data_IF_371331706311
#
_entry.id   IF_371331706311
#
_cell.length_a   1.000
_cell.length_b   1.000
_cell.length_c   1.000
_cell.angle_alpha   90.00
_cell.angle_beta   90.00
_cell.angle_gamma   90.00
#
_symmetry.space_group_name_H-M   'P 1'
#
loop_
_entity.id
_entity.type
_entity.pdbx_description
1 polymer ?
#
# COMPACT_ATOMS: atom_id res chain seq x y z
N UNK A 1 13.24 6.62 37.77
CA UNK A 1 13.58 5.88 36.82
C UNK A 1 13.24 4.56 36.58
N UNK A 2 13.02 3.95 37.66
CA UNK A 2 12.32 2.65 37.40
C UNK A 2 11.05 2.37 36.85
N UNK A 3 10.45 3.02 37.01
CA UNK A 3 8.68 3.19 36.70
C UNK A 3 8.52 3.49 34.54
N UNK A 4 9.28 4.16 34.25
CA UNK A 4 9.37 4.67 32.99
C UNK A 4 10.08 3.34 32.07
N UNK A 5 11.13 2.82 32.74
CA UNK A 5 11.75 1.34 32.16
C UNK A 5 11.23 0.07 32.14
N UNK A 6 10.05 -0.12 33.37
CA UNK A 6 9.00 -0.96 33.17
C UNK A 6 7.91 -0.41 32.27
N UNK A 7 7.71 0.56 32.17
CA UNK A 7 6.60 0.87 31.24
C UNK A 7 7.13 0.82 29.46
N UNK A 8 8.11 1.08 29.36
CA UNK A 8 9.05 0.42 28.39
C UNK A 8 9.22 -0.81 28.30
N UNK A 9 9.31 -2.10 29.10
CA UNK A 9 9.51 -3.31 28.97
C UNK A 9 8.25 -3.71 28.59
N UNK A 10 7.12 -3.24 29.53
CA UNK A 10 5.67 -3.86 28.92
C UNK A 10 5.08 -3.58 27.83
N UNK A 11 5.70 -2.01 27.34
CA UNK A 11 5.49 -2.17 25.69
C UNK A 11 6.30 -2.46 24.67
N UNK A 12 7.83 -2.64 25.14
CA UNK A 12 7.96 -3.78 23.89
C UNK A 12 7.38 -5.37 23.89
N UNK A 13 6.91 -5.91 25.26
CA UNK A 13 6.71 -7.07 25.20
C UNK A 13 5.15 -6.96 24.57
N UNK A 14 4.65 -6.16 24.99
CA UNK A 14 3.18 -6.12 23.57
C UNK A 14 3.11 -6.07 22.71
N UNK A 15 4.06 -4.94 21.82
CA UNK A 15 4.36 -4.77 20.79
C UNK A 15 5.13 -6.41 19.93
N UNK A 16 5.56 -7.21 20.73
CA UNK A 16 6.37 -8.40 20.40
C UNK A 16 5.27 -9.27 20.24
N UNK A 17 4.26 -9.42 21.37
CA UNK A 17 2.96 -10.08 21.27
C UNK A 17 1.99 -10.32 20.31
N UNK A 18 2.02 -8.39 20.23
CA UNK A 18 1.10 -7.96 19.03
C UNK A 18 1.46 -8.32 17.77
N UNK A 19 2.90 -8.44 17.78
CA UNK A 19 3.61 -9.10 16.21
C UNK A 19 3.56 -10.19 16.25
N UNK A 20 3.53 -11.30 17.60
CA UNK A 20 3.48 -12.61 16.96
C UNK A 20 2.05 -13.25 16.70
N UNK A 21 1.09 -12.55 17.43
CA UNK A 21 -0.28 -12.68 17.00
C UNK A 21 -0.98 -12.35 15.76
N UNK A 22 -0.50 -11.75 15.45
CA UNK A 22 -0.54 -10.86 13.79
C UNK A 22 0.19 -11.90 12.80
N UNK A 23 1.62 -11.93 13.27
CA UNK A 23 2.02 -12.91 12.32
C UNK A 23 1.13 -14.28 12.15
N UNK A 24 0.47 -14.77 13.60
CA UNK A 24 -0.14 -16.31 13.26
C UNK A 24 -1.58 -16.04 12.33
N UNK A 25 -2.38 -14.70 12.64
CA UNK A 25 -3.57 -14.34 12.13
C UNK A 25 -3.50 -14.00 10.98
N UNK A 26 -2.52 -13.19 10.43
CA UNK A 26 -2.51 -13.22 8.95
C UNK A 26 -1.55 -14.44 8.69
N UNK A 27 -0.57 -15.03 8.88
CA UNK A 27 0.22 -16.67 8.18
C UNK A 27 -0.53 -17.56 8.23
N UNK A 28 -1.07 -18.01 9.46
CA UNK A 28 -1.43 -19.57 9.81
C UNK A 28 -3.17 -19.80 9.24
N UNK A 29 -3.35 -18.98 9.81
CA UNK A 29 -5.31 -18.99 9.48
C UNK A 29 -5.40 -18.49 7.80
N UNK A 30 -4.42 -17.96 6.97
CA UNK A 30 -5.03 -17.99 5.41
C UNK A 30 -4.44 -18.92 5.21
N UNK A 31 -3.35 -19.90 4.91
CA UNK A 31 -2.66 -21.14 4.16
C UNK A 31 -3.32 -22.15 4.55
N UNK A 32 -4.65 -22.35 6.16
CA UNK A 32 -4.88 -23.38 6.11
C UNK A 32 -6.24 -23.07 5.51
N UNK A 33 -6.70 -21.60 5.22
CA UNK A 33 -7.87 -21.76 4.53
C UNK A 33 -7.61 -21.63 2.96
N UNK A 34 -6.91 -21.39 2.75
CA UNK A 34 -6.19 -21.81 1.20
C UNK A 34 -6.10 -23.68 0.80
N UNK A 35 -5.33 -24.42 1.94
CA UNK A 35 -5.65 -25.75 1.61
C UNK A 35 -7.11 -25.88 1.19
N UNK A 36 -7.49 -25.61 1.99
CA UNK A 36 -9.44 -26.18 2.27
C UNK A 36 -9.74 -26.13 1.01
N UNK A 37 -9.72 -24.20 0.32
CA UNK A 37 -10.25 -23.93 -1.07
C UNK A 37 -9.84 -24.75 -2.09
N UNK A 38 -8.28 -24.67 -1.95
CA UNK A 38 -7.41 -25.08 -3.58
C UNK A 38 -7.89 -27.11 -3.44
N UNK A 39 -8.62 -27.66 -2.08
CA UNK A 39 -9.15 -28.88 -2.41
C UNK A 39 -10.31 -29.18 -3.25
N UNK A 40 -10.90 -27.80 -3.15
CA UNK A 40 -12.61 -28.38 -3.71
C UNK A 40 -12.07 -27.61 -5.12
N UNK A 41 -11.60 -26.31 -5.41
CA UNK A 41 -11.39 -26.14 -7.02
C UNK A 41 -10.04 -26.15 -7.15
N UNK A 42 -9.96 -27.28 -8.10
CA UNK A 42 -8.41 -27.50 -8.48
C UNK A 42 -8.37 -26.88 -9.81
N UNK A 43 -6.76 -26.61 -10.24
CA UNK A 43 -6.30 -25.78 -10.84
C UNK A 43 -7.65 -26.14 -12.23
N UNK A 44 -7.13 -27.57 -12.86
CA UNK A 44 -8.64 -27.36 -14.06
C UNK A 44 -9.59 -27.08 -14.24
N UNK A 45 -10.38 -27.03 -13.17
CA UNK A 45 -11.89 -26.15 -13.25
C UNK A 45 -11.30 -24.55 -13.25
N UNK A 46 -10.36 -23.70 -12.54
CA UNK A 46 -10.31 -22.77 -13.15
C UNK A 46 -9.93 -22.56 -14.28
N UNK A 47 -8.54 -23.32 -14.95
CA UNK A 47 -8.48 -22.56 -16.09
C UNK A 47 -9.93 -22.60 -17.15
N UNK A 48 -10.61 -24.30 -16.55
CA UNK A 48 -11.89 -23.99 -17.27
C UNK A 48 -13.08 -22.63 -16.82
N UNK A 49 -12.79 -22.39 -15.67
CA UNK A 49 -13.45 -21.19 -15.70
C UNK A 49 -12.96 -19.63 -16.22
N UNK A 50 -11.64 -19.42 -16.20
CA UNK A 50 -11.17 -19.26 -17.05
C UNK A 50 -11.52 -18.85 -18.49
N UNK A 51 -11.41 -19.72 -18.96
CA UNK A 51 -10.93 -19.87 -20.13
C UNK A 51 -12.62 -20.28 -21.13
N UNK A 52 -13.37 -20.35 -20.05
CA UNK A 52 -15.01 -19.62 -20.59
C UNK A 52 -15.62 -18.83 -20.38
N UNK A 53 -14.90 -17.87 -19.71
CA UNK A 53 -14.54 -16.28 -19.36
C UNK A 53 -15.87 -15.95 -18.40
N UNK A 54 -16.19 -17.50 -17.51
CA UNK A 54 -17.47 -17.18 -16.49
C UNK A 54 -16.46 -16.45 -15.34
N UNK A 55 -15.61 -16.90 -15.03
CA UNK A 55 -14.68 -16.18 -13.82
C UNK A 55 -14.79 -14.77 -13.75
N UNK A 56 -14.43 -13.86 -15.37
CA UNK A 56 -14.69 -12.48 -15.65
C UNK A 56 -16.10 -12.13 -15.46
N UNK A 57 -16.91 -12.62 -15.83
CA UNK A 57 -18.29 -12.95 -15.47
C UNK A 57 -18.78 -12.60 -13.98
N UNK A 58 -18.49 -13.32 -13.15
CA UNK A 58 -18.32 -13.47 -11.75
C UNK A 58 -18.20 -12.31 -11.29
N UNK A 59 -16.28 -11.63 -11.75
CA UNK A 59 -15.51 -10.57 -11.06
C UNK A 59 -16.43 -9.36 -11.24
N UNK A 60 -16.93 -9.27 -12.71
CA UNK A 60 -18.13 -8.30 -12.98
C UNK A 60 -19.31 -7.63 -12.33
N UNK A 61 -19.91 -9.13 -11.82
CA UNK A 61 -21.27 -9.15 -11.24
C UNK A 61 -20.83 -8.61 -9.69
N UNK A 62 -19.98 -9.09 -9.23
CA UNK A 62 -19.58 -9.15 -7.80
C UNK A 62 -19.04 -7.96 -7.71
N UNK A 63 -18.08 -6.74 -8.48
CA UNK A 63 -17.79 -5.59 -8.63
C UNK A 63 -18.93 -4.19 -8.76
N UNK A 64 -19.87 -4.55 -9.62
CA UNK A 64 -21.28 -4.36 -9.70
C UNK A 64 -21.46 -4.26 -8.31
N UNK A 65 -22.02 -4.97 -7.97
CA UNK A 65 -22.63 -5.08 -6.36
C UNK A 65 -22.03 -4.70 -5.26
N UNK A 66 -20.16 -4.69 -5.09
CA UNK A 66 -19.85 -3.97 -4.12
C UNK A 66 -19.95 -2.19 -4.32
N UNK A 67 -19.67 -1.87 -5.63
CA UNK A 67 -19.83 -0.59 -6.07
C UNK A 67 -21.23 0.24 -5.97
N UNK A 68 -22.86 -0.73 -6.22
CA UNK A 68 -23.87 -0.46 -5.87
C UNK A 68 -23.71 -0.71 -4.06
N UNK A 69 -23.50 -1.01 -3.41
CA UNK A 69 -23.43 -1.23 -1.85
C UNK A 69 -22.98 -0.35 -1.35
N UNK A 70 -21.43 0.21 -1.62
CA UNK A 70 -20.95 1.68 -1.52
C UNK A 70 -21.69 2.50 -1.77
N UNK A 71 -22.43 2.95 -3.01
CA UNK A 71 -23.01 3.77 -3.07
C UNK A 71 -24.22 4.05 -2.56
N UNK A 72 -24.99 2.50 -2.72
CA UNK A 72 -26.21 3.07 -1.78
C UNK A 72 -26.26 2.70 0.39
N UNK A 73 -25.21 2.41 0.65
CA UNK A 73 -24.88 3.07 1.81
C UNK A 73 -24.47 4.69 1.90
N UNK A 74 -24.00 5.03 0.85
CA UNK A 74 -23.89 6.79 0.86
C UNK A 74 -24.87 7.70 0.83
N UNK A 75 -26.00 6.78 -0.47
CA UNK A 75 -27.40 7.63 -0.61
C UNK A 75 -28.29 7.51 0.58
N UNK A 76 -28.32 6.24 1.33
CA UNK A 76 -28.96 6.06 2.19
C UNK A 76 -28.40 6.45 3.71
N UNK A 77 -27.71 6.94 3.71
CA UNK A 77 -26.60 7.38 4.80
C UNK A 77 -26.41 6.38 6.15
N UNK A 78 -26.29 5.23 5.58
CA UNK A 78 -25.94 4.04 6.08
C UNK A 78 -23.99 4.11 5.98
N UNK A 79 -23.77 4.68 7.33
CA UNK A 79 -22.56 4.17 7.49
C UNK A 79 -22.00 3.06 7.77
N UNK A 80 -22.64 1.93 8.05
CA UNK A 80 -22.26 0.50 8.13
C UNK A 80 -22.12 -0.15 6.74
N UNK A 81 -23.12 0.43 5.84
CA UNK A 81 -23.02 -0.32 4.58
C UNK A 81 -22.00 0.19 3.58
N UNK A 82 -21.72 1.32 3.78
CA UNK A 82 -20.94 2.30 2.85
C UNK A 82 -19.50 1.41 3.39
N UNK A 83 -19.50 1.61 4.71
CA UNK A 83 -17.88 1.32 5.15
C UNK A 83 -17.90 -0.17 4.98
N UNK A 84 -19.02 -1.58 4.97
CA UNK A 84 -18.80 -2.43 4.36
C UNK A 84 -18.43 -2.39 3.29
N UNK A 85 -19.48 -2.06 1.98
CA UNK A 85 -18.04 -1.73 0.29
C UNK A 85 -17.22 -1.31 0.62
N UNK A 86 -16.74 -0.76 1.59
CA UNK A 86 -15.77 0.05 1.13
C UNK A 86 -14.20 -0.77 1.61
N UNK A 87 -14.33 -2.04 2.75
CA UNK A 87 -13.72 -2.81 3.42
C UNK A 87 -13.25 -4.15 2.48
N UNK A 88 -14.82 -4.30 1.75
CA UNK A 88 -14.72 -5.75 0.67
C UNK A 88 -13.66 -5.00 -0.81
N UNK A 89 -14.24 -3.71 -1.04
CA UNK A 89 -13.25 -3.09 -2.28
C UNK A 89 -12.02 -2.99 -1.81
N UNK A 90 -11.34 -3.18 -0.52
CA UNK A 90 -10.07 -3.45 -0.22
C UNK A 90 -9.46 -4.98 0.12
N UNK A 91 -10.59 -6.09 0.29
CA UNK A 91 -10.30 -7.51 0.48
C UNK A 91 -9.19 -7.96 -0.87
N UNK A 92 -9.35 -7.36 -2.36
CA UNK A 92 -8.79 -7.54 -3.33
C UNK A 92 -7.26 -6.88 -3.09
N UNK A 93 -6.80 -5.78 -2.68
CA UNK A 93 -5.91 -5.17 -2.09
C UNK A 93 -5.09 -5.99 -1.64
N UNK A 94 -6.03 -6.23 -0.54
CA UNK A 94 -5.24 -7.24 0.59
C UNK A 94 -4.59 -8.15 0.46
N UNK A 95 -5.43 -8.75 -0.99
CA UNK A 95 -4.90 -10.17 -1.46
C UNK A 95 -3.58 -10.39 -2.47
N UNK A 96 -3.62 -8.81 -2.97
CA UNK A 96 -2.36 -8.64 -3.55
C UNK A 96 -1.35 -8.18 -2.47
N UNK A 97 -1.49 -7.76 -1.60
CA UNK A 97 -0.74 -7.97 -0.31
C UNK A 97 -0.28 -8.97 0.77
N UNK A 98 -1.02 -10.38 0.30
CA UNK A 98 -1.44 -11.40 0.50
C UNK A 98 -0.01 -12.27 -0.45
N UNK A 99 0.04 -11.74 -1.64
CA UNK A 99 0.95 -12.57 -2.33
C UNK A 99 2.48 -12.47 -2.05
N UNK A 100 2.38 -11.05 -1.28
CA UNK A 100 3.66 -10.64 -1.43
C UNK A 100 3.85 -10.90 0.04
N UNK A 101 3.26 -10.83 1.37
CA UNK A 101 3.53 -11.56 2.17
C UNK A 101 3.56 -12.61 2.15
N UNK A 102 4.55 -13.99 2.17
CA UNK A 102 5.17 -15.30 1.94
C UNK A 102 4.12 -15.88 2.92
N UNK A 103 3.17 -15.52 3.62
CA UNK A 103 2.33 -16.00 4.71
C UNK A 103 0.98 -15.86 4.20
N UNK A 104 0.66 -15.62 3.24
CA UNK A 104 -0.59 -15.35 2.78
C UNK A 104 -1.05 -15.32 1.43
N UNK A 105 0.09 -16.79 0.87
CA UNK A 105 -0.63 -17.34 -0.34
C UNK A 105 -1.90 -18.01 -0.89
N UNK A 106 -2.87 -18.22 0.30
CA UNK A 106 -3.82 -18.97 -0.23
C UNK A 106 -4.97 -17.69 -0.62
N UNK A 107 -5.34 -16.73 -0.84
CA UNK A 107 -6.54 -15.59 -0.80
C UNK A 107 -6.63 -15.51 -2.51
N UNK A 108 -5.75 -16.07 -2.99
CA UNK A 108 -5.81 -15.76 -4.76
C UNK A 108 -7.13 -15.68 -5.43
N UNK A 109 -8.17 -16.69 -4.81
CA UNK A 109 -9.71 -16.23 -5.51
C UNK A 109 -10.18 -14.79 -5.41
N UNK A 110 -9.38 -13.31 -4.49
CA UNK A 110 -10.37 -12.09 -4.12
C UNK A 110 -9.77 -11.34 -5.61
N UNK A 111 -8.27 -11.50 -6.49
CA UNK A 111 -8.23 -10.91 -7.41
C UNK A 111 -9.17 -11.24 -8.78
N UNK A 112 -10.05 -11.70 -8.57
CA UNK A 112 -11.37 -12.17 -9.41
C UNK A 112 -11.98 -10.75 -9.75
N UNK A 113 -11.91 -9.94 -7.96
CA UNK A 113 -12.83 -8.21 -8.69
C UNK A 113 -11.65 -7.44 -8.88
N UNK A 114 -10.56 -7.56 -9.33
CA UNK A 114 -9.69 -6.71 -10.00
C UNK A 114 -9.42 -7.12 -11.56
N UNK A 115 -9.42 -8.35 -11.62
CA UNK A 115 -9.60 -9.14 -13.30
C UNK A 115 -10.47 -7.88 -14.44
N UNK A 116 -10.98 -7.35 -14.01
CA UNK A 116 -12.18 -6.55 -15.22
C UNK A 116 -11.19 -4.89 -15.30
N UNK A 117 -10.45 -4.35 -14.10
CA UNK A 117 -9.33 -3.33 -14.19
C UNK A 117 -8.29 -3.90 -15.47
N UNK A 118 -7.81 -4.68 -14.69
CA UNK A 118 -6.58 -5.34 -15.19
C UNK A 118 -6.50 -5.39 -16.67
N UNK A 119 -7.86 -5.84 -17.20
CA UNK A 119 -7.45 -6.29 -18.85
C UNK A 119 -7.93 -4.87 -19.47
N UNK A 120 -8.49 -3.97 -18.92
CA UNK A 120 -8.59 -2.16 -19.43
C UNK A 120 -7.27 -1.79 -19.43
N UNK A 121 -6.36 -1.79 -18.03
CA UNK A 121 -5.38 -1.18 -18.04
C UNK A 121 -4.11 -1.88 -17.65
N UNK A 122 -3.60 -2.76 -18.82
CA UNK A 122 -2.19 -3.81 -17.82
C UNK A 122 -1.57 -3.34 -17.56
N UNK A 123 -1.35 -1.86 -18.39
CA UNK A 123 0.06 -1.16 -17.79
C UNK A 123 0.07 0.24 -16.60
N UNK A 124 -1.23 -0.25 -16.07
CA UNK A 124 -1.21 0.77 -14.95
C UNK A 124 -0.03 0.88 -14.11
N UNK A 125 -0.11 -0.82 -13.41
CA UNK A 125 0.84 -1.19 -12.19
C UNK A 125 2.29 -1.08 -12.49
N UNK A 126 2.90 -0.55 -14.37
CA UNK A 126 4.50 -0.84 -14.72
C UNK A 126 4.76 0.43 -13.72
N UNK A 127 4.24 1.65 -13.63
CA UNK A 127 5.07 2.97 -12.83
C UNK A 127 5.27 3.07 -12.09
N UNK A 128 4.98 2.01 -10.69
CA UNK A 128 5.12 2.02 -9.81
C UNK A 128 6.45 1.81 -9.79
N UNK A 129 6.22 0.66 -10.59
CA UNK A 129 8.37 -0.15 -10.76
C UNK A 129 9.48 1.16 -11.34
N UNK A 130 9.16 2.11 -11.45
CA UNK A 130 10.25 3.02 -11.98
C UNK A 130 10.98 3.40 -11.09
N UNK A 131 11.21 3.98 -9.73
CA UNK A 131 12.20 3.59 -9.22
C UNK A 131 13.46 2.81 -9.20
N UNK A 132 12.71 1.05 -8.98
CA UNK A 132 13.82 0.11 -9.62
C UNK A 132 14.20 0.09 -11.27
N UNK A 133 13.66 0.78 -12.14
CA UNK A 133 13.70 0.81 -13.45
C UNK A 133 14.85 1.87 -13.97
N UNK A 134 15.31 2.88 -12.43
CA UNK A 134 16.35 3.95 -12.71
C UNK A 134 17.30 3.12 -12.18
N UNK A 135 17.34 2.14 -10.94
CA UNK A 135 18.17 1.26 -10.50
C UNK A 135 18.82 0.25 -12.01
N UNK A 136 18.51 0.41 -12.58
CA UNK A 136 18.97 -0.78 -14.08
C UNK A 136 20.50 0.20 -14.31
N UNK A 137 20.26 1.49 -14.49
CA UNK A 137 21.92 2.05 -15.94
C UNK A 137 22.64 2.02 -14.42
N UNK A 138 22.20 2.39 -12.62
CA UNK A 138 23.06 2.94 -12.13
C UNK A 138 23.76 1.00 -11.68
N UNK A 139 23.05 0.27 -11.83
CA UNK A 139 23.60 -1.28 -11.62
C UNK A 139 24.61 -1.48 -13.04
N UNK A 140 24.37 -1.31 -14.22
CA UNK A 140 25.29 -1.55 -15.56
C UNK A 140 26.29 -0.78 -15.10
N UNK A 141 26.60 1.02 -14.78
CA UNK A 141 27.83 1.66 -14.69
C UNK A 141 28.61 0.73 -12.98
N UNK A 142 27.60 0.60 -11.83
CA UNK A 142 28.69 -0.05 -11.39
C UNK A 142 29.13 -1.29 -11.11
N UNK A 143 28.57 -2.47 -12.30
CA UNK A 143 29.37 -3.60 -12.79
C UNK A 143 30.22 -3.14 -13.66
N UNK A 144 30.08 -2.33 -14.70
CA UNK A 144 31.72 -1.98 -15.16
C UNK A 144 32.18 -1.43 -14.29
N UNK A 145 32.35 -0.48 -13.84
CA UNK A 145 33.54 0.12 -12.61
C UNK A 145 33.90 -1.23 -12.34
N UNK A 146 33.38 -2.01 -11.73
CA UNK A 146 33.65 -3.13 -10.39
C UNK A 146 34.32 -4.35 -11.60
N UNK A 147 34.19 -4.24 -13.02
CA UNK A 147 34.72 -5.38 -13.36
C UNK A 147 34.08 -6.62 -13.36
N UNK A 148 32.78 -6.63 -12.77
CA UNK A 148 31.83 -7.74 -12.22
C UNK A 148 30.50 -7.62 -13.51
N UNK A 149 30.07 -9.18 -13.17
CA UNK A 149 28.80 -9.29 -13.88
C UNK A 149 27.51 -8.72 -13.68
N UNK A 150 27.07 -8.01 -15.06
CA UNK A 150 25.95 -7.61 -14.91
C UNK A 150 24.83 -8.43 -13.51
N UNK A 151 24.99 -9.43 -14.09
CA UNK A 151 23.92 -10.23 -13.48
C UNK A 151 23.92 -10.54 -12.02
N UNK A 152 25.17 -10.80 -11.68
CA UNK A 152 25.60 -10.67 -10.37
C UNK A 152 24.72 -9.43 -9.37
N UNK A 153 25.47 -8.43 -9.77
CA UNK A 153 25.02 -6.95 -9.44
C UNK A 153 23.83 -6.50 -9.27
N UNK A 154 23.32 -7.44 -10.56
CA UNK A 154 21.40 -6.97 -10.87
C UNK A 154 20.76 -7.94 -9.52
N UNK A 155 21.20 -9.10 -9.06
CA UNK A 155 20.59 -10.26 -7.99
C UNK A 155 20.92 -9.30 -6.83
N UNK A 156 22.35 -8.88 -6.63
CA UNK A 156 22.09 -8.28 -5.37
C UNK A 156 21.98 -6.57 -5.27
N UNK A 157 21.22 -5.90 -5.91
CA UNK A 157 20.90 -4.87 -5.83
C UNK A 157 19.29 -4.87 -5.90
N UNK A 158 18.41 -6.20 -6.55
CA UNK A 158 17.81 -6.73 -6.90
C UNK A 158 16.87 -7.19 -5.05
N UNK A 159 17.39 -7.83 -4.95
CA UNK A 159 17.55 -8.77 -3.53
C UNK A 159 17.45 -7.92 -2.18
N UNK A 160 18.71 -6.96 -2.52
CA UNK A 160 19.25 -5.87 -1.36
C UNK A 160 17.92 -4.83 -1.37
N UNK A 161 17.29 -4.26 -2.47
CA UNK A 161 16.58 -2.91 -2.58
C UNK A 161 14.92 -3.67 -1.71
N UNK A 162 14.78 -5.23 -2.04
CA UNK A 162 13.25 -5.85 -1.78
C UNK A 162 13.40 -5.50 -0.12
N UNK A 163 15.19 -6.45 0.51
CA UNK A 163 15.24 -6.36 2.14
C UNK A 163 14.95 -5.08 2.62
N UNK A 164 15.66 -4.27 1.70
CA UNK A 164 15.72 -2.51 2.62
C UNK A 164 14.36 -2.48 2.60
N UNK A 165 13.41 -1.83 1.80
CA UNK A 165 11.96 -1.43 1.73
C UNK A 165 11.37 -2.21 2.90
N UNK A 166 11.37 -3.60 3.01
CA UNK A 166 10.59 -5.03 3.79
C UNK A 166 11.44 -4.67 5.57
N UNK A 167 12.35 -4.73 5.48
CA UNK A 167 13.38 -4.49 6.22
C UNK A 167 13.06 -3.19 7.23
N UNK A 168 13.66 -1.68 6.59
CA UNK A 168 12.93 -0.68 6.90
C UNK A 168 11.96 -0.32 6.83
N UNK A 169 10.92 -1.30 6.60
CA UNK A 169 9.38 -0.44 6.58
C UNK A 169 8.82 -1.04 7.20
N UNK A 170 9.25 -2.06 7.85
CA UNK A 170 8.76 -3.65 8.89
C UNK A 170 9.39 -2.76 10.16
N UNK A 171 10.52 -1.87 10.17
CA UNK A 171 11.14 -1.07 11.20
C UNK A 171 10.80 0.40 11.62
N UNK A 172 10.32 0.96 10.94
CA UNK A 172 9.98 2.48 10.99
C UNK A 172 8.34 1.70 11.48
N UNK A 173 7.45 1.08 11.01
CA UNK A 173 6.13 0.47 11.24
C UNK A 173 6.35 0.09 12.70
N UNK A 174 7.64 -0.63 13.24
CA UNK A 174 7.72 -1.22 14.97
C UNK A 174 8.23 0.17 15.68
N UNK A 175 8.64 1.09 15.22
CA UNK A 175 9.02 2.35 16.02
C UNK A 175 7.84 3.24 16.09
N UNK A 176 6.75 3.59 14.91
CA UNK A 176 5.85 3.94 15.11
C UNK A 176 4.34 3.52 16.27
N UNK A 177 4.50 2.02 16.45
CA UNK A 177 3.96 1.38 17.01
C UNK A 177 4.52 1.22 18.23
N UNK A 178 5.29 0.93 18.65
CA UNK A 178 5.89 1.53 19.87
C UNK A 178 5.94 3.11 21.05
N UNK A 179 6.47 4.25 19.86
CA UNK A 179 5.94 5.70 20.39
C UNK A 179 4.90 5.74 20.52
N UNK A 180 3.45 5.27 19.49
CA UNK A 180 2.37 5.38 19.86
C UNK A 180 1.79 4.91 21.22
N UNK A 181 2.34 3.51 21.25
CA UNK A 181 1.50 2.57 22.27
C UNK A 181 2.48 3.44 23.87
N UNK A 182 3.41 3.89 23.92
CA UNK A 182 4.42 4.89 25.22
C UNK A 182 3.56 5.48 24.71
N UNK A 183 3.42 6.50 24.00
CA UNK A 183 2.66 7.71 24.18
C UNK A 183 0.64 7.61 25.08
N UNK A 184 0.40 6.71 24.32
CA UNK A 184 -1.03 6.57 25.30
C UNK A 184 -1.18 6.00 26.23
N UNK A 185 -0.10 5.07 26.25
CA UNK A 185 0.03 4.62 28.24
C UNK A 185 0.67 6.10 29.02
N UNK A 186 1.49 6.77 28.34
CA UNK A 186 1.75 8.57 29.68
C UNK A 186 0.54 8.99 29.39
N UNK A 187 -0.70 8.67 28.62
CA UNK A 187 -1.91 9.49 28.42
C UNK A 187 -1.31 10.86 27.79
N UNK A 188 -0.31 10.96 27.17
CA UNK A 188 -0.55 12.28 25.97
C UNK A 188 -1.42 12.25 25.22
N UNK A 189 -1.49 13.60 24.97
CA UNK A 189 -2.52 13.55 23.66
C UNK A 189 -2.29 13.68 22.01
N UNK A 190 -0.98 14.74 22.22
CA UNK A 190 -0.45 14.26 20.77
C UNK A 190 1.04 13.95 21.11
N UNK A 191 0.91 13.01 19.91
CA UNK A 191 2.67 11.85 20.54
C UNK A 191 3.76 12.55 19.06
N UNK A 192 4.35 13.25 19.65
CA UNK A 192 5.08 14.48 18.95
C UNK A 192 7.15 14.10 18.98
N UNK A 193 7.26 12.64 20.04
CA UNK A 193 8.74 12.47 20.38
C UNK A 193 9.35 11.19 19.61
N UNK A 194 10.52 10.54 19.69
CA UNK A 194 10.99 9.44 18.66
C UNK A 194 10.48 9.73 17.54
N UNK A 195 9.71 8.59 16.67
CA UNK A 195 9.89 8.37 15.09
C UNK A 195 9.00 9.61 14.37
N UNK A 196 7.68 10.03 15.50
CA UNK A 196 6.96 10.77 15.33
C UNK A 196 7.57 12.38 15.36
N UNK A 197 8.49 12.57 15.37
CA UNK A 197 9.54 14.01 14.81
C UNK A 197 10.19 13.85 13.44
N UNK A 198 9.67 12.91 12.60
CA UNK A 198 10.43 12.85 11.46
C UNK A 198 9.00 12.37 10.36
N UNK A 199 7.95 11.76 11.09
CA UNK A 199 6.91 11.48 10.31
C UNK A 199 5.67 11.78 11.13
N UNK A 200 4.48 12.54 10.80
CA UNK A 200 3.12 12.45 11.43
C UNK A 200 3.14 10.83 11.68
N UNK A 201 2.85 9.99 10.25
CA UNK A 201 2.39 8.88 10.42
C UNK A 201 2.97 8.16 9.30
N UNK A 202 4.47 7.62 11.06
CA UNK A 202 5.12 6.60 10.66
C UNK A 202 4.79 5.50 10.44
N UNK A 203 3.66 4.82 11.11
CA UNK A 203 2.94 3.34 10.77
C UNK A 203 2.60 3.34 8.91
N UNK A 204 2.27 4.33 9.02
CA UNK A 204 1.54 4.39 7.40
C UNK A 204 2.70 4.37 6.31
N UNK A 205 4.12 5.21 6.74
CA UNK A 205 5.13 5.31 6.45
C UNK A 205 5.59 3.92 6.16
N UNK A 206 5.48 3.12 7.23
CA UNK A 206 5.87 2.04 7.30
C UNK A 206 5.55 0.79 6.78
N UNK A 207 4.01 0.94 6.53
CA UNK A 207 3.47 0.16 5.80
C UNK A 207 3.65 0.25 4.56
N UNK A 208 3.81 1.38 3.67
CA UNK A 208 3.50 1.63 2.72
C UNK A 208 5.02 0.83 2.04
N UNK A 209 6.06 1.50 2.93
CA UNK A 209 7.34 1.36 2.49
C UNK A 209 7.98 -0.55 2.37
N UNK A 210 7.21 -1.16 3.37
CA UNK A 210 7.33 -2.44 3.72
C UNK A 210 6.32 -3.15 2.36
N UNK A 211 5.33 -2.97 2.31
CA UNK A 211 4.52 -3.62 1.24
C UNK A 211 5.17 -2.62 -0.36
N UNK A 212 5.53 -1.98 -0.57
CA UNK A 212 6.30 -1.91 -1.75
C UNK A 212 7.07 -2.92 -1.65
N UNK A 213 8.31 -2.87 -1.13
CA UNK A 213 9.21 -3.48 -1.08
C UNK A 213 9.04 -5.48 -1.86
N UNK A 214 7.79 -5.41 -1.35
CA UNK A 214 6.72 -6.95 -1.50
C UNK A 214 6.44 -6.69 -2.51
N UNK A 215 5.70 -5.83 -3.43
CA UNK A 215 5.27 -5.61 -4.37
C UNK A 215 5.82 -6.19 -5.83
N UNK A 216 7.33 -5.55 -5.38
CA UNK A 216 8.00 -5.74 -6.33
C UNK A 216 8.41 -7.46 -6.30
N UNK A 217 8.74 -7.89 -4.89
CA UNK A 217 9.29 -9.27 -5.09
C UNK A 217 8.42 -9.87 -5.98
N UNK A 218 7.18 -9.99 -5.80
CA UNK A 218 6.31 -10.31 -6.77
C UNK A 218 6.13 -10.44 -8.61
N UNK A 219 6.18 -8.99 -8.76
CA UNK A 219 6.67 -8.79 -9.85
C UNK A 219 7.53 -9.12 -10.22
N UNK A 220 8.66 -9.64 -10.14
CA UNK A 220 9.88 -9.89 -9.81
C UNK A 220 10.19 -11.73 -10.10
N UNK A 221 10.03 -12.15 -8.97
CA UNK A 221 9.87 -13.93 -9.12
C UNK A 221 8.72 -14.33 -10.00
N UNK A 222 9.18 -15.10 -11.09
CA UNK A 222 7.60 -15.54 -12.33
C UNK A 222 6.77 -15.87 -11.17
N UNK A 223 5.92 -15.44 -12.14
CA UNK A 223 4.51 -15.44 -11.36
C UNK A 223 4.34 -16.77 -11.01
N UNK A 224 3.82 -17.51 -9.63
CA UNK A 224 3.61 -17.79 -9.20
C UNK A 224 2.34 -18.68 -9.91
N UNK A 225 1.82 -20.27 -9.93
CA UNK A 225 1.33 -20.82 -11.16
C UNK A 225 -0.20 -20.08 -10.61
N UNK A 226 -0.36 -18.94 -11.40
CA UNK A 226 -1.65 -18.33 -10.77
C UNK A 226 -2.81 -18.99 -10.93
N UNK A 227 -3.43 -19.90 -10.28
CA UNK A 227 -4.79 -20.20 -10.62
C UNK A 227 -6.18 -19.31 -10.73
N UNK A 228 -5.64 -18.10 -10.78
CA UNK A 228 -6.83 -17.35 -10.76
C UNK A 228 -6.48 -15.80 -11.91
N UNK A 229 -5.41 -16.04 -12.63
CA UNK A 229 -4.83 -14.84 -13.57
C UNK A 229 -3.66 -13.81 -12.40
N UNK A 230 -3.13 -13.01 -13.61
CA UNK A 230 -1.99 -12.18 -13.92
C UNK A 230 -1.89 -11.13 -13.84
N UNK A 231 -2.33 -10.23 -12.64
CA UNK A 231 -2.71 -8.88 -12.59
C UNK A 231 -1.09 -8.06 -12.01
N UNK A 232 -0.14 -7.36 -12.96
CA UNK A 232 0.12 -6.42 -12.13
C UNK A 232 -0.02 -6.06 -10.37
N UNK A 233 0.84 -6.16 -9.69
CA UNK A 233 0.79 -5.73 -8.38
C UNK A 233 0.99 -4.19 -7.57
N UNK A 234 1.13 -3.30 -9.21
CA UNK A 234 1.42 -1.85 -8.83
C UNK A 234 0.29 -1.15 -8.91
N UNK A 235 -1.00 -1.67 -9.42
CA UNK A 235 -2.29 -0.70 -8.90
C UNK A 235 -2.97 -1.18 -8.29
N UNK A 236 -3.28 -2.29 -7.72
CA UNK A 236 -3.36 -2.28 -6.33
C UNK A 236 -3.01 -1.84 -5.46
N UNK A 237 -1.77 -1.82 -5.30
CA UNK A 237 -0.66 -1.01 -4.50
C UNK A 237 -0.82 0.45 -4.25
N UNK A 238 -0.64 0.72 -5.62
CA UNK A 238 -1.20 2.45 -6.01
C UNK A 238 -2.63 3.06 -4.52
N UNK A 239 -3.59 2.22 -5.67
CA UNK A 239 -4.92 2.25 -4.47
C UNK A 239 -5.02 1.87 -2.98
N UNK A 240 -4.09 0.92 -2.57
CA UNK A 240 -3.76 1.51 -1.40
C UNK A 240 -3.49 2.40 -0.74
N UNK A 241 -2.13 2.97 -1.28
CA UNK A 241 -1.51 3.92 -1.15
C UNK A 241 -1.99 5.12 -1.23
N UNK A 242 -3.00 5.50 -1.90
CA UNK A 242 -3.84 6.23 -1.90
C UNK A 242 -5.01 6.71 -1.07
N UNK A 243 -5.40 5.12 -0.69
CA UNK A 243 -6.10 4.98 0.55
C UNK A 243 -5.80 5.43 2.39
N UNK A 244 -4.98 5.12 2.27
CA UNK A 244 -4.19 5.26 3.24
C UNK A 244 -3.84 6.40 3.37
N UNK A 245 -3.51 7.52 2.61
CA UNK A 245 -2.68 8.88 2.61
C UNK A 245 -4.28 9.50 3.26
N UNK A 246 -5.64 8.94 2.35
CA UNK A 246 -7.30 9.20 3.00
C UNK A 246 -7.32 9.62 4.33
N UNK A 247 -7.04 8.38 5.00
CA UNK A 247 -7.47 7.17 6.25
C UNK A 247 -5.98 8.49 6.86
N UNK A 248 -5.21 9.27 6.60
CA UNK A 248 -3.61 9.65 7.48
C UNK A 248 -4.74 11.59 7.55
N UNK A 249 -4.93 11.56 6.37
CA UNK A 249 -5.69 13.32 5.91
C UNK A 249 -6.54 13.23 7.04
N UNK A 250 -7.71 11.82 7.29
CA UNK A 250 -8.72 12.20 7.85
C UNK A 250 -8.27 12.15 9.16
N UNK A 251 -7.55 10.89 9.70
CA UNK A 251 -6.72 11.25 11.26
C UNK A 251 -6.73 12.84 11.67
N UNK A 252 -5.74 13.45 10.57
CA UNK A 252 -5.32 15.09 10.77
C UNK A 252 -6.50 15.80 11.22
N UNK A 253 -7.27 15.26 10.39
CA UNK A 253 -9.16 16.70 10.58
C UNK A 253 -9.47 16.13 12.24
N UNK A 254 -9.06 14.83 12.89
CA UNK A 254 -9.76 14.12 13.75
C UNK A 254 -8.62 14.96 14.98
N UNK A 255 -7.37 15.11 14.60
CA UNK A 255 -6.50 15.32 15.41
C UNK A 255 -6.89 17.08 15.67
N UNK A 256 -6.82 17.67 14.58
CA UNK A 256 -7.06 18.67 14.95
C UNK A 256 -8.82 19.22 15.20
N UNK A 257 -9.71 18.70 15.37
CA UNK A 257 -10.47 18.85 16.39
C UNK A 257 -10.84 18.62 18.05
N UNK A 258 -9.81 17.59 17.81
CA UNK A 258 -9.68 17.33 19.26
C UNK A 258 -8.64 17.86 19.98
N UNK A 259 -7.37 18.46 19.54
CA UNK A 259 -6.68 18.89 20.32
C UNK A 259 -6.16 19.85 19.48
N UNK A 260 -6.70 21.05 18.99
CA UNK A 260 -6.70 22.54 18.21
C UNK A 260 -5.02 22.81 17.84
N UNK A 261 -4.63 23.79 18.67
CA UNK A 261 -3.53 24.54 18.32
C UNK A 261 -2.53 23.57 18.24
N UNK A 262 -2.60 22.17 19.87
CA UNK A 262 -1.30 21.60 20.31
C UNK A 262 -1.11 20.69 19.14
N UNK A 263 -2.01 20.19 18.38
CA UNK A 263 -1.56 19.60 17.49
C UNK A 263 -1.41 20.39 15.77
N UNK A 264 -1.60 21.34 15.66
CA UNK A 264 -1.35 22.48 14.50
C UNK A 264 0.10 22.67 14.80
N UNK A 265 0.76 23.08 15.99
CA UNK A 265 2.19 23.30 16.53
C UNK A 265 3.04 21.91 15.91
N UNK A 266 2.46 21.30 16.54
CA UNK A 266 3.31 19.55 15.66
C UNK A 266 3.07 19.91 14.14
N UNK A 267 2.15 19.91 13.27
CA UNK A 267 2.22 19.80 11.90
C UNK A 267 2.68 20.34 11.42
N UNK A 268 3.19 22.39 12.03
CA UNK A 268 4.01 22.89 11.28
C UNK A 268 5.47 22.78 11.33
N UNK A 269 5.76 21.53 12.80
CA UNK A 269 7.17 21.40 13.30
C UNK A 269 7.29 19.71 12.06
N UNK A 270 6.38 19.02 11.92
CA UNK A 270 6.19 17.69 11.66
C UNK A 270 6.22 17.49 10.26
N UNK A 271 6.90 17.03 9.05
CA UNK A 271 6.19 16.95 7.75
C UNK A 271 4.99 15.48 8.22
N UNK A 272 4.28 15.15 7.06
CA UNK A 272 3.29 14.08 7.24
C UNK A 272 3.37 12.81 6.57
N UNK A 273 4.53 12.81 5.59
CA UNK A 273 5.37 10.83 5.82
C UNK A 273 6.58 11.44 6.11
N UNK A 274 7.23 12.08 5.16
CA UNK A 274 8.83 11.86 4.63
C UNK A 274 9.49 13.25 4.82
N UNK A 275 10.47 13.09 4.99
CA UNK A 275 11.50 14.87 5.15
C UNK A 275 11.62 15.23 4.10
N UNK A 276 11.03 15.21 3.02
CA UNK A 276 11.54 15.63 1.80
C UNK A 276 11.66 17.45 1.84
N UNK A 277 13.23 17.70 0.86
CA UNK A 277 13.51 18.71 0.30
C UNK A 277 11.90 19.74 -0.50
N UNK A 278 11.91 21.17 0.25
CA UNK A 278 10.78 21.70 0.04
C UNK A 278 10.25 21.97 -1.48
N UNK A 279 11.06 21.59 -2.94
CA UNK A 279 10.53 21.79 -3.63
C UNK A 279 9.50 20.32 -3.78
N UNK A 280 10.18 19.10 -3.85
CA UNK A 280 9.55 18.01 -3.94
C UNK A 280 7.84 18.26 -2.96
N UNK A 281 8.36 18.51 -2.05
CA UNK A 281 6.99 18.84 -1.18
C UNK A 281 5.67 19.36 -1.40
N UNK A 282 6.61 21.06 -2.56
CA UNK A 282 5.60 22.15 -3.38
C UNK A 282 5.17 21.15 -4.53
N UNK A 283 5.80 19.97 -4.89
CA UNK A 283 5.64 19.79 -6.56
C UNK A 283 4.54 18.57 -6.06
N UNK A 284 4.93 17.98 -5.30
CA UNK A 284 4.04 16.62 -4.49
C UNK A 284 2.54 17.26 -4.21
N UNK A 285 2.42 18.19 -3.21
CA UNK A 285 1.27 18.74 -3.16
C UNK A 285 0.74 19.77 -3.36
N UNK A 286 1.46 20.70 -4.55
CA UNK A 286 0.75 21.50 -5.70
C UNK A 286 -0.69 21.12 -6.62
N UNK A 287 -0.75 20.04 -7.02
CA UNK A 287 -1.75 19.73 -7.51
C UNK A 287 -3.22 19.68 -6.41
N UNK A 288 -3.08 19.13 -5.37
CA UNK A 288 -3.73 19.25 -4.38
C UNK A 288 -4.12 21.27 -4.02
N UNK A 289 -3.16 21.54 -3.68
CA UNK A 289 -2.97 23.06 -3.28
C UNK A 289 -4.29 23.78 -4.59
N UNK A 290 -3.69 23.54 -5.65
CA UNK A 290 -4.55 24.41 -6.79
C UNK A 290 -5.69 23.95 -7.05
N UNK A 291 -5.84 22.73 -6.47
CA UNK A 291 -7.56 22.53 -6.87
C UNK A 291 -8.47 22.60 -5.43
N UNK A 292 -7.80 22.67 -4.23
CA UNK A 292 -8.49 22.84 -2.72
C UNK A 292 -8.50 24.70 -2.55
N UNK A 293 -7.38 25.78 -3.11
CA UNK A 293 -7.11 26.80 -2.66
C UNK A 293 -6.24 26.99 -1.13
N UNK A 294 -5.91 26.06 -0.52
CA UNK A 294 -5.92 25.54 0.41
C UNK A 294 -4.11 24.31 0.65
N UNK A 295 -3.79 24.73 1.50
CA UNK A 295 -2.86 23.50 2.27
C UNK A 295 -3.43 22.11 2.24
N UNK A 296 -4.56 22.36 3.18
CA UNK A 296 -4.88 21.04 3.94
C UNK A 296 -6.49 20.69 3.44
N UNK A 297 -7.43 19.72 3.39
CA UNK A 297 -8.42 19.05 3.15
C UNK A 297 -9.01 19.55 4.18
N UNK A 298 -10.01 20.43 4.50
CA UNK A 298 -10.35 20.68 6.09
C UNK A 298 -12.16 19.46 5.62
N UNK A 299 -12.58 19.50 4.93
CA UNK A 299 -13.95 18.67 4.52
C UNK A 299 -13.57 17.31 4.25
N UNK A 300 -14.13 15.87 4.72
CA UNK A 300 -14.18 15.00 3.99
C UNK A 300 -14.31 14.89 3.03
N UNK A 301 -15.64 15.49 2.46
CA UNK A 301 -15.46 15.41 0.55
C UNK A 301 -14.26 16.21 0.09
N UNK A 302 -12.88 16.71 0.25
CA UNK A 302 -11.91 17.44 0.22
C UNK A 302 -10.99 16.14 0.15
N UNK A 303 -11.18 15.48 1.03
CA UNK A 303 -10.58 14.14 0.91
C UNK A 303 -10.43 13.18 -0.26
N UNK A 304 -11.87 13.04 -0.74
CA UNK A 304 -12.26 12.22 -1.47
C UNK A 304 -11.79 12.51 -2.92
N UNK A 305 -12.16 14.19 -2.97
CA UNK A 305 -11.56 15.04 -4.06
C UNK A 305 -9.88 15.25 -4.71
N UNK A 306 -8.95 14.39 -3.42
CA UNK A 306 -7.75 14.72 -3.34
C UNK A 306 -7.50 13.24 -3.79
N UNK A 307 -8.29 12.37 -3.46
CA UNK A 307 -7.69 10.80 -3.86
C UNK A 307 -8.54 10.99 -5.98
N UNK A 308 -9.47 11.10 -5.76
CA UNK A 308 -9.44 11.07 -7.62
C UNK A 308 -8.74 11.94 -8.24
N UNK A 309 -7.97 13.13 -7.75
CA UNK A 309 -7.06 14.12 -7.99
C UNK A 309 -6.00 12.79 -8.61
N UNK A 310 -5.30 12.81 -7.18
CA UNK A 310 -4.37 11.88 -7.07
C UNK A 310 -4.32 10.61 -8.31
N UNK A 311 -5.03 10.06 -7.98
CA UNK A 311 -5.99 8.72 -9.04
C UNK A 311 -5.36 9.20 -9.66
N UNK A 312 -5.92 10.25 -11.07
CA UNK A 312 -6.09 10.69 -12.00
C UNK A 312 -4.81 11.06 -12.92
N UNK A 313 -3.98 11.84 -12.03
CA UNK A 313 -3.10 12.03 -12.49
C UNK A 313 -1.41 10.81 -12.66
N UNK A 314 -2.09 10.25 -11.70
CA UNK A 314 -1.11 8.78 -11.62
C UNK A 314 -1.88 7.91 -13.13
N UNK A 315 -3.09 7.77 -13.66
CA UNK A 315 -3.28 7.35 -14.70
C UNK A 315 -3.20 7.67 -15.98
N UNK A 316 -3.09 9.28 -15.73
CA UNK A 316 -2.50 9.96 -16.71
C UNK A 316 -0.97 9.63 -16.82
N UNK A 317 -0.35 9.73 -16.11
CA UNK A 317 1.34 9.64 -15.65
C UNK A 317 1.75 8.34 -16.19
N UNK A 318 0.73 7.20 -16.12
CA UNK A 318 1.22 5.48 -16.33
C UNK A 318 0.94 5.59 -17.94
N UNK A 319 -0.23 5.91 -17.95
CA UNK A 319 -0.48 6.21 -20.18
C UNK A 319 0.68 6.96 -20.20
N UNK A 320 1.00 7.71 -19.92
CA UNK A 320 2.18 8.27 -21.08
C UNK A 320 3.33 7.69 -20.60
N UNK A 321 3.72 7.22 -19.69
CA UNK A 321 4.78 6.36 -19.37
C UNK A 321 4.58 5.26 -20.37
N UNK A 322 3.57 4.19 -20.74
CA UNK A 322 3.78 3.27 -21.20
C UNK A 322 3.99 3.64 -22.80
N UNK A 323 2.88 4.56 -23.01
CA UNK A 323 3.24 5.16 -24.47
C UNK A 323 5.17 5.11 -25.06
N UNK A 324 5.59 6.26 -23.84
CA UNK A 324 6.94 6.70 -24.50
C UNK A 324 7.92 5.33 -23.91
N UNK A 325 7.68 4.23 -23.36
CA UNK A 325 7.98 2.94 -23.08
C UNK A 325 8.00 2.15 -24.56
N UNK A 326 6.76 2.40 -25.01
CA UNK A 326 6.43 1.35 -26.62
C UNK A 326 7.08 2.28 -28.04
N UNK A 327 7.12 3.62 -27.54
CA UNK A 327 8.31 4.16 -28.83
C UNK A 327 9.46 4.29 -28.65
N UNK A 328 10.17 3.87 -27.18
CA UNK A 328 11.55 3.71 -27.10
C UNK A 328 12.11 2.60 -27.51
N UNK A 329 10.83 1.63 -27.06
CA UNK A 329 11.56 0.15 -27.03
C UNK A 329 10.69 -0.68 -28.65
N UNK A 330 9.34 -0.28 -28.95
CA UNK A 330 9.20 -0.18 -30.09
C UNK A 330 9.59 -0.03 -31.71
N UNK A 331 10.72 1.05 -31.41
CA UNK A 331 11.88 1.44 -32.88
C UNK A 331 12.31 -0.02 -33.23
N UNK A 332 12.07 -0.86 -32.58
CA UNK A 332 12.78 -2.28 -33.90
C UNK A 332 12.25 -2.95 -34.79
#
# INVERSE_FOLDING_TARGET
MGKNHQLRGVSIFLAGLFTIVMVYATVVIPMKLHAQISSVITGEKITFLTSSGLLWRIGMVSLCLLVALVVAGFVLEKTRLSSLGSVLLYLPTFSYFALVMWWLYGIGFLRVLWLPIADILPFVGELVYLPYLVLIPLVRILSWLLGTDIGIIGIIAGYGSICFFIGGGSFVFLLGTEAWLYGKKKGQAVIDFGVYQYSRHPQYLGFILWSYGGSFRVGSVAPPPVLWGYIHPGFPWLVSVLLVMCIALFEEQTMVQEYGEEYLSYREETPFLLPLPSFLATLVTGPMRLLLGKDHPTKKREIAYVFFLYLSLYLLAAYLFHYLMLALLGSR
#
